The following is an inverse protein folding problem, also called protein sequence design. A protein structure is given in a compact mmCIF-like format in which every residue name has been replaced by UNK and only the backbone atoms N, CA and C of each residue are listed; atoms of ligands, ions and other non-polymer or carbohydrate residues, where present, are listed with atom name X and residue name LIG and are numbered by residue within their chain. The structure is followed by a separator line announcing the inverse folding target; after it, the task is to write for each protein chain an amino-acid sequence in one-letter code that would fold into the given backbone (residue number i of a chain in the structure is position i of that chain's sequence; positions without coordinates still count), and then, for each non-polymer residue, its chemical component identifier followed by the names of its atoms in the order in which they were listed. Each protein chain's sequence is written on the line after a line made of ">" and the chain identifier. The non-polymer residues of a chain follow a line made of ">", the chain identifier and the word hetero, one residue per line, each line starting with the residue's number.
data_IF_603642403449
#
_entry.id   IF_603642403449
#
_cell.length_a   1.000
_cell.length_b   1.000
_cell.length_c   1.000
_cell.angle_alpha   90.00
_cell.angle_beta   90.00
_cell.angle_gamma   90.00
#
_symmetry.space_group_name_H-M   'P 1'
#
loop_
_entity.id
_entity.type
_entity.pdbx_description
1 polymer ?
#
# COMPACT_ATOMS: atom_id res chain seq x y z
N UNK A 1 13.56 35.71 -35.28
CA UNK A 1 12.45 34.90 -36.61
C UNK A 1 12.01 33.65 -35.70
N UNK A 2 10.71 33.56 -34.87
CA UNK A 2 10.67 32.41 -34.34
C UNK A 2 9.44 31.30 -35.14
N UNK A 3 9.87 30.63 -35.59
CA UNK A 3 8.69 29.63 -36.38
C UNK A 3 7.94 28.70 -35.56
N UNK A 4 6.87 28.75 -35.07
CA UNK A 4 5.44 27.68 -34.44
C UNK A 4 4.69 27.07 -35.38
N UNK A 5 4.96 25.98 -35.56
CA UNK A 5 3.79 24.70 -36.08
C UNK A 5 2.29 24.90 -35.75
N UNK A 6 1.78 24.58 -36.83
CA UNK A 6 0.32 24.92 -36.83
C UNK A 6 -0.30 23.90 -35.70
N UNK A 7 -1.78 23.69 -34.68
CA UNK A 7 -2.59 22.82 -34.41
C UNK A 7 -3.15 22.26 -35.42
N UNK A 8 -3.19 20.73 -35.34
CA UNK A 8 -4.33 20.18 -36.33
C UNK A 8 -5.28 20.53 -35.79
N UNK A 9 -6.74 20.68 -36.38
CA UNK A 9 -7.96 20.66 -35.70
C UNK A 9 -8.74 19.33 -36.39
N UNK A 10 -8.70 18.21 -35.37
CA UNK A 10 -9.69 16.97 -35.64
C UNK A 10 -11.41 17.27 -35.87
N UNK A 11 -11.63 16.96 -36.98
CA UNK A 11 -13.16 17.56 -37.44
C UNK A 11 -13.72 15.82 -36.93
N UNK A 12 -14.74 16.15 -36.17
CA UNK A 12 -15.67 14.75 -35.85
C UNK A 12 -16.38 14.77 -37.06
N UNK A 13 -16.90 14.00 -37.86
CA UNK A 13 -17.87 13.39 -38.54
C UNK A 13 -18.44 12.50 -37.87
N UNK A 14 -20.11 12.47 -37.72
CA UNK A 14 -21.20 11.48 -37.34
C UNK A 14 -21.34 10.15 -38.19
N UNK A 15 -21.28 9.52 -37.46
CA UNK A 15 -21.35 8.17 -38.23
C UNK A 15 -23.40 7.60 -37.75
N UNK A 16 -24.03 7.93 -39.27
CA UNK A 16 -25.23 7.46 -39.45
C UNK A 16 -25.71 5.77 -39.25
N UNK A 17 -26.07 5.57 -38.37
CA UNK A 17 -26.63 3.92 -38.13
C UNK A 17 -27.63 4.00 -38.64
N UNK A 18 -28.04 2.73 -39.64
CA UNK A 18 -29.03 2.52 -40.44
C UNK A 18 -29.60 1.44 -39.61
N UNK A 19 -30.99 1.76 -39.14
CA UNK A 19 -31.58 0.25 -38.13
C UNK A 19 -32.27 -0.61 -39.44
N UNK A 20 -31.53 -1.87 -39.52
CA UNK A 20 -31.79 -2.69 -40.29
C UNK A 20 -33.05 -3.69 -39.16
N UNK A 21 -34.22 -3.14 -39.76
CA UNK A 21 -35.77 -3.98 -38.85
C UNK A 21 -35.38 -5.68 -39.73
N UNK A 22 -35.02 -6.71 -38.93
CA UNK A 22 -35.30 -8.15 -39.20
C UNK A 22 -36.43 -8.57 -38.50
N UNK A 23 -37.50 -9.01 -38.97
CA UNK A 23 -38.63 -10.18 -38.46
C UNK A 23 -37.92 -11.13 -38.23
N UNK A 24 -38.30 -11.52 -36.73
CA UNK A 24 -37.86 -12.97 -36.66
C UNK A 24 -39.20 -13.15 -35.68
N UNK A 25 -39.11 -14.55 -36.46
CA UNK A 25 -40.50 -15.07 -35.99
C UNK A 25 -40.64 -16.28 -34.58
N UNK A 26 -40.83 -15.71 -33.44
CA UNK A 26 -41.11 -16.32 -32.55
C UNK A 26 -41.62 -17.83 -32.34
N UNK A 27 -40.55 -18.84 -32.08
CA UNK A 27 -40.77 -20.28 -31.91
C UNK A 27 -41.88 -20.55 -30.93
N UNK A 28 -42.60 -21.50 -30.88
CA UNK A 28 -43.77 -21.85 -29.72
C UNK A 28 -43.25 -21.92 -28.50
N UNK A 29 -43.74 -21.60 -27.08
CA UNK A 29 -43.48 -21.44 -26.05
C UNK A 29 -43.40 -23.11 -25.53
N UNK A 30 -42.07 -23.51 -25.27
CA UNK A 30 -42.57 -24.96 -24.45
C UNK A 30 -42.82 -25.30 -23.77
N UNK A 31 -44.13 -24.98 -23.06
CA UNK A 31 -44.36 -25.28 -21.35
C UNK A 31 -43.66 -25.82 -20.07
N UNK A 32 -42.61 -25.23 -19.58
CA UNK A 32 -42.10 -25.84 -18.52
C UNK A 32 -42.69 -26.74 -17.72
N UNK A 33 -41.76 -27.79 -17.83
CA UNK A 33 -41.61 -29.32 -16.60
C UNK A 33 -41.81 -28.53 -15.37
N UNK A 34 -42.89 -29.55 -14.77
CA UNK A 34 -43.02 -29.28 -13.16
C UNK A 34 -41.44 -28.73 -12.39
N UNK A 35 -41.06 -27.99 -12.06
CA UNK A 35 -40.04 -28.31 -11.27
C UNK A 35 -39.97 -28.53 -9.73
N UNK A 36 -39.73 -29.83 -9.80
CA UNK A 36 -39.25 -30.69 -8.24
C UNK A 36 -38.78 -29.70 -7.36
N UNK A 37 -39.23 -28.77 -6.24
CA UNK A 37 -39.13 -28.10 -5.26
C UNK A 37 -38.18 -28.71 -4.32
N UNK A 38 -36.77 -28.83 -4.51
CA UNK A 38 -36.48 -30.38 -3.28
C UNK A 38 -36.53 -29.46 -1.92
N UNK A 39 -37.05 -29.53 -0.09
CA UNK A 39 -37.11 -28.72 0.30
C UNK A 39 -35.66 -28.75 0.97
N UNK A 40 -35.90 -27.20 0.97
CA UNK A 40 -34.16 -26.44 1.21
C UNK A 40 -34.17 -26.99 2.76
N UNK A 41 -32.96 -27.57 2.93
CA UNK A 41 -32.66 -28.00 4.22
C UNK A 41 -32.88 -26.75 5.05
N UNK A 42 -32.21 -26.81 6.70
CA UNK A 42 -32.29 -25.80 7.54
C UNK A 42 -30.94 -24.88 7.42
N UNK A 43 -31.15 -23.65 7.23
CA UNK A 43 -30.04 -23.05 7.29
C UNK A 43 -28.80 -23.59 8.02
N UNK A 44 -27.83 -23.45 7.92
CA UNK A 44 -26.42 -24.06 8.47
C UNK A 44 -26.18 -22.85 9.48
N UNK A 45 -25.86 -22.93 10.60
CA UNK A 45 -25.96 -21.49 11.46
C UNK A 45 -24.63 -20.78 10.99
N UNK A 46 -24.78 -19.84 10.61
CA UNK A 46 -23.59 -19.05 10.13
C UNK A 46 -22.69 -19.04 11.34
N UNK A 47 -21.66 -19.23 10.85
CA UNK A 47 -20.33 -19.28 11.53
C UNK A 47 -20.07 -17.64 11.98
N UNK A 48 -20.00 -18.10 13.38
CA UNK A 48 -19.63 -16.34 14.11
C UNK A 48 -18.41 -16.03 13.02
N UNK A 49 -18.63 -14.62 12.63
CA UNK A 49 -17.29 -14.00 11.90
C UNK A 49 -16.43 -13.45 12.93
N UNK A 50 -15.58 -14.07 12.63
CA UNK A 50 -14.38 -14.10 13.64
C UNK A 50 -14.06 -12.71 13.62
N UNK A 51 -13.91 -12.35 15.09
CA UNK A 51 -13.84 -10.52 15.59
C UNK A 51 -12.15 -10.12 14.58
N UNK A 52 -12.65 -8.61 13.81
CA UNK A 52 -11.31 -8.14 13.59
C UNK A 52 -10.33 -8.17 15.37
N UNK A 53 -9.55 -8.51 14.98
CA UNK A 53 -8.08 -8.42 15.62
C UNK A 53 -6.88 -7.96 15.22
N UNK A 54 -5.68 -6.59 15.68
CA UNK A 54 -4.80 -6.23 14.79
C UNK A 54 -3.75 -6.91 15.07
N UNK A 55 -2.67 -7.67 13.98
CA UNK A 55 -1.46 -7.97 14.32
C UNK A 55 -0.91 -7.42 15.19
N UNK A 56 -0.07 -8.29 16.74
CA UNK A 56 0.10 -8.06 17.46
C UNK A 56 2.04 -7.08 16.92
N UNK A 57 2.54 -6.55 17.28
CA UNK A 57 4.00 -6.13 17.24
C UNK A 57 4.72 -7.48 17.73
N UNK A 58 4.99 -7.92 16.66
CA UNK A 58 5.91 -9.24 16.66
C UNK A 58 7.38 -8.85 15.41
N UNK A 59 8.49 -9.81 15.79
CA UNK A 59 9.53 -10.23 14.71
C UNK A 59 9.28 -11.18 14.02
N UNK A 60 9.09 -10.47 12.85
CA UNK A 60 8.69 -11.23 11.22
C UNK A 60 9.57 -11.09 10.04
N UNK A 61 9.65 -11.35 9.15
CA UNK A 61 10.31 -11.32 7.60
C UNK A 61 9.52 -11.77 6.66
N UNK A 62 9.57 -11.03 5.63
CA UNK A 62 7.92 -11.27 4.70
C UNK A 62 8.59 -11.05 3.61
N UNK A 63 8.28 -12.02 2.36
CA UNK A 63 8.96 -11.65 1.00
C UNK A 63 7.38 -11.27 0.20
N UNK A 64 7.68 -10.43 -0.72
CA UNK A 64 6.69 -9.62 -1.84
C UNK A 64 7.28 -10.04 -3.21
N UNK A 65 6.37 -10.57 -3.77
CA UNK A 65 6.61 -10.13 -5.37
C UNK A 65 6.38 -8.53 -5.58
N UNK A 66 6.97 -8.17 -6.25
CA UNK A 66 6.79 -6.41 -6.85
C UNK A 66 6.45 -6.23 -8.31
N UNK A 67 5.51 -5.24 -8.51
CA UNK A 67 4.76 -5.04 -9.62
C UNK A 67 5.03 -3.44 -9.91
N UNK A 68 4.87 -3.59 -11.35
CA UNK A 68 5.11 -1.92 -11.60
C UNK A 68 3.97 -2.02 -13.42
N UNK A 69 3.27 -0.98 -12.79
CA UNK A 69 2.29 -1.03 -14.05
C UNK A 69 2.00 -2.25 -14.75
N UNK A 70 1.37 -3.15 -13.80
CA UNK A 70 0.54 -4.73 -14.15
C UNK A 70 1.91 -5.78 -14.05
N UNK A 71 3.13 -5.70 -14.26
CA UNK A 71 3.91 -6.18 -15.01
C UNK A 71 5.40 -6.29 -13.83
N UNK A 72 5.26 -8.04 -13.69
CA UNK A 72 6.18 -8.08 -12.25
C UNK A 72 7.93 -7.21 -12.97
N UNK A 73 8.35 -6.74 -11.77
CA UNK A 73 9.21 -6.13 -11.76
C UNK A 73 10.12 -6.33 -10.69
N UNK A 74 10.01 -6.98 -9.94
CA UNK A 74 11.19 -7.61 -9.03
C UNK A 74 10.76 -8.00 -7.70
N UNK A 75 11.61 -8.29 -6.67
CA UNK A 75 11.22 -8.56 -5.54
C UNK A 75 11.42 -7.85 -3.89
N UNK A 76 10.19 -7.56 -3.20
CA UNK A 76 10.59 -6.93 -1.71
C UNK A 76 10.49 -7.57 -0.66
N UNK A 77 11.50 -7.22 0.21
CA UNK A 77 11.52 -7.69 2.14
C UNK A 77 11.10 -6.66 2.57
N UNK A 78 10.27 -7.20 3.62
CA UNK A 78 9.70 -6.47 4.94
C UNK A 78 9.92 -7.15 5.86
N UNK A 79 10.77 -6.35 6.73
CA UNK A 79 11.31 -7.25 8.14
C UNK A 79 11.20 -6.28 9.52
N UNK A 80 11.18 -6.63 10.69
CA UNK A 80 10.77 -6.22 11.86
C UNK A 80 11.42 -7.07 12.92
N UNK A 81 12.23 -6.15 13.76
CA UNK A 81 13.27 -6.87 14.89
C UNK A 81 13.64 -6.19 16.07
N UNK A 82 13.11 -6.90 16.82
CA UNK A 82 13.33 -6.54 18.44
C UNK A 82 14.60 -6.22 18.51
N UNK A 83 15.10 -5.24 19.21
CA UNK A 83 16.40 -5.12 19.26
C UNK A 83 16.94 -4.85 20.45
N UNK A 84 15.64 -5.05 21.74
CA UNK A 84 16.34 -5.03 23.06
C UNK A 84 15.59 -3.94 23.91
N UNK A 85 15.37 -4.01 24.85
CA UNK A 85 14.06 -3.16 25.83
C UNK A 85 13.28 -2.82 24.88
N UNK A 86 12.65 -1.60 25.13
CA UNK A 86 11.56 -0.86 24.20
C UNK A 86 11.71 -0.57 22.42
N UNK A 87 13.01 -0.93 22.42
CA UNK A 87 13.79 -0.71 21.01
C UNK A 87 13.04 -1.71 19.74
N UNK A 88 12.82 -1.03 18.93
CA UNK A 88 12.79 -2.40 17.41
C UNK A 88 13.27 -1.16 16.24
N UNK A 89 13.45 -2.24 15.17
CA UNK A 89 13.62 -1.87 13.66
C UNK A 89 12.76 -2.51 12.70
N UNK A 90 12.42 -1.82 11.33
CA UNK A 90 11.65 -2.04 10.78
C UNK A 90 12.55 -1.79 9.40
N UNK A 91 12.93 -3.02 8.74
CA UNK A 91 13.72 -2.55 7.28
C UNK A 91 12.40 -2.96 5.81
N UNK A 92 12.77 -2.31 4.63
CA UNK A 92 11.97 -2.69 3.55
C UNK A 92 13.19 -2.46 2.34
N UNK A 93 13.48 -3.93 1.69
CA UNK A 93 14.48 -3.74 0.68
C UNK A 93 13.35 -4.23 -0.66
N UNK A 94 13.87 -3.23 -1.60
CA UNK A 94 13.05 -3.54 -2.67
C UNK A 94 13.96 -3.54 -3.47
N UNK A 95 14.19 -4.91 -4.34
CA UNK A 95 15.14 -4.81 -5.25
C UNK A 95 14.45 -5.13 -7.35
N UNK A 96 14.52 -4.40 -7.51
CA UNK A 96 14.25 -4.70 -9.29
C UNK A 96 15.14 -5.77 -10.46
N UNK A 97 14.04 -6.70 -10.80
CA UNK A 97 14.90 -7.00 -12.08
C UNK A 97 15.49 -6.76 -13.28
N UNK A 98 16.14 -7.18 -13.98
CA UNK A 98 17.23 -6.67 -15.09
C UNK A 98 15.77 -6.03 -15.79
N UNK A 99 16.07 -4.76 -16.63
CA UNK A 99 15.50 -3.42 -17.69
C UNK A 99 14.63 -3.00 -16.21
N UNK A 100 13.96 -3.43 -15.39
CA UNK A 100 13.61 -2.46 -14.09
C UNK A 100 14.47 -1.79 -12.93
N UNK A 101 15.20 -1.92 -12.32
CA UNK A 101 15.50 -1.62 -12.11
C UNK A 101 16.60 -0.11 -12.15
N UNK A 102 16.67 -0.04 -13.49
CA UNK A 102 17.51 1.39 -13.78
C UNK A 102 16.07 2.61 -13.88
N UNK A 103 14.81 1.57 -14.24
CA UNK A 103 13.79 2.90 -14.75
C UNK A 103 13.27 3.39 -13.55
N UNK A 104 13.31 2.32 -12.77
CA UNK A 104 12.18 2.81 -11.71
C UNK A 104 12.78 3.42 -10.30
N UNK A 105 14.05 2.96 -10.07
CA UNK A 105 14.50 3.60 -8.76
C UNK A 105 13.84 2.05 -7.41
N UNK A 106 13.89 0.99 -8.64
CA UNK A 106 13.56 -0.20 -7.58
C UNK A 106 14.70 -0.69 -6.67
N UNK A 107 16.18 -0.48 -6.58
CA UNK A 107 16.79 -0.76 -5.50
C UNK A 107 17.24 0.18 -4.37
N UNK A 108 15.76 -0.33 -3.52
CA UNK A 108 15.44 1.01 -2.49
C UNK A 108 15.97 0.09 -1.16
N UNK A 109 16.23 0.74 -0.47
CA UNK A 109 16.65 0.10 0.89
C UNK A 109 16.36 1.22 1.59
N UNK A 110 15.10 1.01 2.45
CA UNK A 110 14.28 1.79 4.03
C UNK A 110 14.61 0.99 5.22
N UNK A 111 15.16 1.67 6.38
CA UNK A 111 14.98 1.34 7.63
C UNK A 111 14.39 2.32 8.99
N UNK A 112 13.84 2.21 10.10
CA UNK A 112 13.60 2.96 10.52
C UNK A 112 13.61 2.39 11.92
N UNK A 113 14.60 2.94 13.26
CA UNK A 113 14.63 2.15 14.51
C UNK A 113 13.60 3.22 14.98
N UNK A 114 13.15 2.68 16.51
CA UNK A 114 11.73 3.46 17.18
C UNK A 114 11.77 2.71 18.27
N UNK A 115 10.89 3.49 19.18
CA UNK A 115 10.72 3.04 20.28
C UNK A 115 9.46 2.76 20.28
N UNK A 116 8.75 1.54 21.35
CA UNK A 116 7.10 1.58 21.71
C UNK A 116 7.09 1.64 22.86
N UNK A 117 6.30 2.81 23.12
CA UNK A 117 6.14 3.57 24.49
C UNK A 117 4.46 3.29 24.57
N UNK A 118 3.67 2.73 25.85
CA UNK A 118 2.33 2.78 25.96
C UNK A 118 1.77 2.22 24.76
N UNK A 119 1.97 1.63 23.74
CA UNK A 119 1.66 1.31 22.34
C UNK A 119 1.53 2.21 21.30
N UNK A 120 2.31 3.21 21.34
CA UNK A 120 2.97 4.33 20.37
C UNK A 120 4.22 4.31 19.74
N UNK A 121 4.32 4.36 18.47
CA UNK A 121 5.63 4.00 18.03
C UNK A 121 6.46 5.37 17.44
N UNK A 122 7.69 5.19 18.52
CA UNK A 122 7.95 6.78 18.21
C UNK A 122 9.34 6.46 17.47
N UNK A 123 9.83 6.96 16.01
CA UNK A 123 11.15 6.96 15.37
C UNK A 123 11.99 7.79 16.21
N UNK A 124 13.44 6.86 15.92
CA UNK A 124 14.38 7.17 16.73
C UNK A 124 15.62 7.67 15.20
N UNK A 125 15.84 6.88 14.99
CA UNK A 125 16.34 7.09 13.39
C UNK A 125 15.51 6.63 12.21
N UNK A 126 15.98 7.14 10.85
CA UNK A 126 15.62 6.86 9.60
C UNK A 126 16.75 6.69 8.20
N UNK A 127 16.91 5.69 7.55
CA UNK A 127 17.74 5.49 6.37
C UNK A 127 16.86 5.09 5.35
N UNK A 128 17.50 5.98 4.12
CA UNK A 128 16.99 5.89 2.77
C UNK A 128 17.94 5.28 1.98
N UNK A 129 18.55 4.65 1.27
CA UNK A 129 18.94 4.29 0.58
C UNK A 129 18.91 3.68 -1.01
N UNK A 130 18.93 4.56 -2.22
CA UNK A 130 18.83 4.22 -3.52
C UNK A 130 20.09 4.27 -3.85
N UNK A 131 20.48 2.28 -4.55
CA UNK A 131 21.18 2.36 -5.28
C UNK A 131 21.25 2.45 -6.94
N UNK A 132 21.72 3.04 -7.10
CA UNK A 132 21.88 3.57 -8.96
C UNK A 132 22.99 2.81 -9.69
N UNK A 133 23.15 2.57 -10.72
CA UNK A 133 23.91 2.06 -11.43
C UNK A 133 25.35 2.75 -11.35
N UNK A 134 25.69 3.67 -11.33
CA UNK A 134 26.68 4.74 -10.92
C UNK A 134 27.19 5.40 -9.54
N UNK A 135 26.16 5.84 -9.12
CA UNK A 135 26.06 6.43 -7.95
C UNK A 135 24.51 6.28 -6.84
N UNK A 136 24.88 5.81 -5.96
CA UNK A 136 23.90 5.91 -4.50
C UNK A 136 23.36 7.19 -3.86
N UNK A 137 22.17 7.19 -3.73
CA UNK A 137 21.94 8.10 -2.85
C UNK A 137 21.52 7.31 -1.68
N UNK A 138 22.00 7.86 -0.57
CA UNK A 138 21.85 7.59 1.30
C UNK A 138 21.29 9.27 1.72
N UNK A 139 20.44 8.97 2.47
CA UNK A 139 19.89 10.08 3.05
C UNK A 139 19.41 9.62 4.74
N UNK A 140 19.64 10.10 5.77
CA UNK A 140 19.82 9.81 7.62
C UNK A 140 19.01 10.65 7.96
N UNK A 141 17.86 9.97 8.40
CA UNK A 141 17.20 11.05 10.04
C UNK A 141 17.34 10.41 11.00
N UNK A 142 17.78 11.99 11.85
CA UNK A 142 17.33 11.16 13.18
C UNK A 142 16.33 12.09 13.84
N UNK A 143 15.77 11.41 14.83
CA UNK A 143 14.92 11.99 15.45
C UNK A 143 14.64 12.20 17.01
N UNK A 144 14.81 13.62 17.15
CA UNK A 144 15.64 13.86 19.04
C UNK A 144 13.91 14.33 20.01
N UNK A 145 13.63 13.09 20.50
CA UNK A 145 12.46 13.40 21.09
C UNK A 145 12.46 14.35 22.44
N UNK A 146 14.23 14.36 22.59
CA UNK A 146 14.88 15.59 23.96
C UNK A 146 14.47 16.88 23.29
N UNK A 147 14.85 17.44 22.28
CA UNK A 147 15.12 18.22 21.62
C UNK A 147 13.52 18.61 20.74
N UNK A 148 12.82 17.70 20.61
CA UNK A 148 11.44 18.20 20.01
C UNK A 148 12.00 18.25 18.80
N UNK A 149 12.95 17.29 17.97
CA UNK A 149 13.39 17.96 16.31
C UNK A 149 13.81 16.56 16.02
N UNK A 150 13.64 16.94 14.35
CA UNK A 150 13.65 15.84 13.20
C UNK A 150 14.93 16.72 12.25
N UNK A 151 15.77 15.56 11.78
CA UNK A 151 16.90 16.51 10.99
C UNK A 151 17.34 15.13 9.99
N UNK A 152 17.49 15.89 8.61
CA UNK A 152 18.32 14.85 7.58
C UNK A 152 19.79 14.93 6.93
N UNK A 153 20.44 14.12 7.16
CA UNK A 153 22.21 14.46 6.37
C UNK A 153 21.94 13.58 4.94
N UNK A 154 23.36 14.11 4.49
CA UNK A 154 23.62 13.31 3.30
C UNK A 154 22.69 13.53 1.59
N UNK A 155 22.17 12.94 1.21
CA UNK A 155 21.94 13.51 0.41
C UNK A 155 19.94 13.58 -0.26
N UNK A 156 19.99 14.93 0.95
CA UNK A 156 18.68 16.06 0.87
C UNK A 156 18.97 17.44 0.25
N UNK A 157 17.72 18.07 -0.30
CA UNK A 157 18.20 19.11 -0.76
C UNK A 157 18.74 20.25 0.50
N UNK A 158 19.22 21.20 0.39
CA UNK A 158 19.98 22.17 1.55
C UNK A 158 18.93 22.84 2.06
N UNK A 159 17.39 23.30 1.61
CA UNK A 159 16.22 23.74 2.15
C UNK A 159 15.67 22.46 3.16
N UNK A 160 15.67 21.54 2.57
CA UNK A 160 15.49 20.55 3.49
C UNK A 160 16.18 19.53 4.65
N UNK A 161 17.43 20.05 4.72
CA UNK A 161 18.24 19.55 5.88
C UNK A 161 18.43 20.23 7.39
N UNK A 162 17.24 21.39 7.54
CA UNK A 162 17.03 22.07 8.78
C UNK A 162 16.14 21.30 9.61
N UNK A 163 16.43 21.37 10.85
CA UNK A 163 15.57 20.51 11.43
C UNK A 163 14.51 21.08 11.52
N UNK A 164 13.70 20.12 11.86
CA UNK A 164 11.96 20.32 12.04
C UNK A 164 11.18 20.45 12.86
N UNK A 165 10.17 20.96 13.71
CA UNK A 165 9.71 20.62 14.99
C UNK A 165 9.07 19.04 15.02
N UNK A 166 9.31 18.11 15.85
CA UNK A 166 8.56 17.15 15.78
C UNK A 166 7.38 17.36 16.89
N UNK A 167 5.82 16.57 16.65
CA UNK A 167 4.88 16.63 17.27
C UNK A 167 4.78 15.25 17.76
N UNK A 168 4.09 15.21 19.04
CA UNK A 168 3.60 14.01 19.78
C UNK A 168 2.94 12.77 18.44
N UNK A 169 3.54 11.45 18.63
CA UNK A 169 2.62 10.73 17.31
C UNK A 169 3.26 10.73 16.08
N UNK A 170 4.33 11.66 15.95
CA UNK A 170 4.92 11.75 14.34
C UNK A 170 5.71 10.20 14.20
N UNK A 171 5.50 9.99 12.87
CA UNK A 171 6.28 8.73 12.04
C UNK A 171 6.98 9.30 11.36
N UNK A 172 7.85 8.36 11.26
CA UNK A 172 8.14 8.02 9.20
C UNK A 172 7.90 7.51 8.67
N UNK A 173 7.99 6.96 7.37
CA UNK A 173 7.03 6.66 6.44
C UNK A 173 7.27 5.28 6.16
N UNK A 174 7.99 4.56 6.56
CA UNK A 174 7.90 3.27 6.72
C UNK A 174 7.65 2.66 8.38
N UNK A 175 7.70 3.62 9.38
CA UNK A 175 6.82 3.20 10.20
C UNK A 175 5.33 3.20 10.14
N UNK A 176 4.65 4.05 9.69
CA UNK A 176 3.73 4.33 9.18
C UNK A 176 2.78 3.26 8.56
N UNK A 177 3.66 2.36 7.76
CA UNK A 177 2.59 1.12 7.81
C UNK A 177 2.54 0.11 8.89
N UNK A 178 3.57 0.15 9.85
CA UNK A 178 3.13 -0.89 11.28
C UNK A 178 2.19 -0.01 11.87
N UNK A 179 2.29 1.23 11.60
CA UNK A 179 1.10 1.90 12.60
C UNK A 179 -0.56 2.15 11.96
N UNK A 180 -0.82 1.63 10.52
CA UNK A 180 -1.66 1.43 9.91
C UNK A 180 -2.31 0.05 10.33
N UNK A 181 -1.11 -0.99 10.35
CA UNK A 181 -1.64 -2.48 11.13
C UNK A 181 -1.89 -2.35 12.52
N UNK A 182 -1.46 -1.54 13.36
CA UNK A 182 -1.74 -2.01 14.74
C UNK A 182 -3.21 -1.00 14.80
N UNK A 183 -3.47 -0.03 14.70
CA UNK A 183 -4.86 0.79 14.19
C UNK A 183 -6.07 0.31 13.93
N UNK A 184 -5.50 -0.38 12.59
CA UNK A 184 -6.81 -0.49 11.41
C UNK A 184 -8.26 -1.24 12.48
N UNK A 185 -8.90 -0.58 11.96
CA UNK A 185 -10.59 -1.40 12.50
C UNK A 185 -11.24 -1.43 11.55
N UNK A 186 -12.32 -2.08 11.38
CA UNK A 186 -13.57 -1.83 10.40
C UNK A 186 -14.26 -0.72 10.21
N UNK A 187 -14.39 0.22 9.72
CA UNK A 187 -15.04 1.45 9.67
C UNK A 187 -14.39 2.73 10.12
N UNK A 188 -13.14 2.44 11.02
CA UNK A 188 -12.44 3.50 11.35
C UNK A 188 -11.50 4.75 10.67
N UNK A 189 -11.68 5.88 10.77
CA UNK A 189 -10.52 6.85 9.58
C UNK A 189 -9.26 6.97 11.30
N UNK A 190 -8.45 7.04 10.12
CA UNK A 190 -7.00 6.94 10.77
C UNK A 190 -5.98 8.53 10.27
N UNK A 191 -5.37 9.04 11.49
CA UNK A 191 -4.72 10.49 10.77
C UNK A 191 -3.17 10.24 11.31
N UNK A 192 -2.11 10.36 10.37
CA UNK A 192 -1.33 10.53 10.36
C UNK A 192 -0.32 11.34 9.94
N UNK A 193 0.74 12.38 11.02
CA UNK A 193 1.86 13.11 10.47
C UNK A 193 2.77 12.77 10.51
N UNK A 194 3.51 12.25 9.41
CA UNK A 194 4.71 12.05 9.64
C UNK A 194 6.02 12.80 8.69
N UNK A 195 7.36 12.78 9.36
CA UNK A 195 8.43 13.48 9.17
C UNK A 195 9.11 12.96 8.24
N UNK A 196 9.95 13.15 6.83
CA UNK A 196 10.49 12.46 6.21
C UNK A 196 11.57 13.16 5.26
N UNK A 197 12.68 12.92 5.01
CA UNK A 197 13.39 13.61 4.13
C UNK A 197 13.61 15.39 4.34
N UNK A 198 13.18 15.59 5.57
CA UNK A 198 12.97 17.08 6.09
C UNK A 198 11.90 17.51 5.27
N UNK A 199 10.87 16.85 4.79
CA UNK A 199 9.35 17.36 4.85
C UNK A 199 8.32 16.36 6.04
N UNK A 200 7.45 17.77 6.48
CA UNK A 200 6.30 16.68 6.64
C UNK A 200 5.17 16.89 6.00
N UNK A 201 4.53 15.73 6.18
CA UNK A 201 3.41 15.42 5.38
C UNK A 201 2.33 14.40 6.22
N UNK A 202 0.92 15.04 5.81
CA UNK A 202 -0.14 14.53 6.43
C UNK A 202 -1.08 13.26 5.44
N UNK A 203 -1.22 12.46 6.16
CA UNK A 203 -1.65 11.13 5.14
C UNK A 203 -3.03 10.65 6.05
N UNK A 204 -4.39 10.95 5.85
CA UNK A 204 -5.88 10.39 5.93
C UNK A 204 -5.72 9.07 5.56
N UNK A 205 -6.24 8.10 6.00
CA UNK A 205 -6.50 6.99 5.64
C UNK A 205 -8.03 6.77 6.58
N UNK A 206 -8.77 5.50 5.81
CA UNK A 206 -10.17 4.97 5.70
C UNK A 206 -9.89 3.57 5.91
N UNK A 207 -10.30 2.52 7.18
CA UNK A 207 -10.21 1.43 6.71
C UNK A 207 -12.05 0.98 6.63
N UNK A 208 -12.28 -0.23 5.71
CA UNK A 208 -13.52 -0.51 5.19
C UNK A 208 -14.16 -1.20 6.17
N UNK A 209 -15.79 -0.80 5.77
CA UNK A 209 -16.52 -1.44 7.16
C UNK A 209 -16.41 -2.69 7.62
N UNK A 210 -16.19 -3.54 6.32
CA UNK A 210 -16.07 -4.78 6.32
C UNK A 210 -14.52 -5.73 5.53
N UNK A 211 -14.51 -6.97 5.83
CA UNK A 211 -13.28 -7.51 5.18
C UNK A 211 -14.21 -7.66 4.00
N UNK A 212 -13.23 -7.78 2.83
CA UNK A 212 -13.29 -8.65 1.66
C UNK A 212 -11.88 -10.10 1.82
N UNK A 213 -12.17 -10.30 0.48
CA UNK A 213 -11.47 -11.76 0.08
C UNK A 213 -10.32 -10.78 -1.39
N UNK A 214 -9.01 -10.85 -0.87
CA UNK A 214 -8.15 -10.57 -1.59
C UNK A 214 -7.36 -11.81 -1.93
N UNK A 215 -7.48 -12.29 -3.53
CA UNK A 215 -6.24 -13.04 -4.18
C UNK A 215 -4.65 -12.37 -3.92
N UNK A 216 -3.98 -13.29 -3.40
CA UNK A 216 -2.38 -12.82 -3.67
C UNK A 216 -1.79 -14.26 -3.90
N UNK A 217 -1.46 -14.07 -4.93
CA UNK A 217 -0.87 -15.48 -5.81
C UNK A 217 -1.76 -16.48 -5.97
N UNK A 218 -1.90 -17.97 -5.07
CA UNK A 218 -2.25 -19.18 -5.03
C UNK A 218 -3.17 -18.77 -3.78
N UNK A 219 -3.35 -17.85 -2.99
CA UNK A 219 -4.05 -17.83 -1.64
C UNK A 219 -4.97 -16.81 -1.62
N UNK A 220 -6.20 -16.92 -0.72
CA UNK A 220 -7.41 -15.85 -0.60
C UNK A 220 -7.34 -15.37 0.91
N UNK A 221 -7.01 -14.35 0.63
CA UNK A 221 -7.16 -13.69 2.02
C UNK A 221 -8.34 -12.85 3.06
N UNK A 222 -9.03 -13.15 3.80
CA UNK A 222 -9.83 -12.27 4.06
C UNK A 222 -9.28 -11.33 4.29
N UNK A 223 -9.43 -10.02 4.01
CA UNK A 223 -8.48 -8.81 4.58
C UNK A 223 -9.69 -7.60 4.78
N UNK A 224 -8.88 -6.51 6.01
CA UNK A 224 -9.61 -5.67 5.66
C UNK A 224 -8.60 -4.37 5.07
N UNK A 225 -9.41 -3.72 3.97
CA UNK A 225 -8.77 -2.58 3.02
C UNK A 225 -8.47 -1.76 3.69
N UNK A 226 -7.45 -0.68 3.62
CA UNK A 226 -7.45 0.46 4.23
C UNK A 226 -6.50 1.08 3.39
N UNK A 227 -7.22 2.65 3.20
CA UNK A 227 -6.96 3.28 1.45
C UNK A 227 -6.68 4.82 2.07
N UNK A 228 -6.10 5.27 1.36
CA UNK A 228 -5.71 6.46 1.76
C UNK A 228 -6.82 7.65 0.98
N UNK A 229 -7.33 8.68 1.99
CA UNK A 229 -7.97 9.61 1.56
C UNK A 229 -7.51 10.55 1.24
N UNK A 230 -6.98 11.67 1.28
CA UNK A 230 -6.32 13.10 1.22
C UNK A 230 -5.24 12.75 -0.02
N UNK A 231 -5.00 11.75 -0.47
CA UNK A 231 -3.97 11.21 -1.88
C UNK A 231 -4.37 12.12 -2.79
N UNK A 232 -5.57 12.46 -3.21
CA UNK A 232 -5.75 13.08 -4.61
C UNK A 232 -5.49 12.15 -5.41
N UNK A 233 -4.46 12.33 -6.64
CA UNK A 233 -4.42 11.13 -7.77
C UNK A 233 -3.59 10.13 -7.26
N UNK A 234 -2.95 10.63 -6.05
CA UNK A 234 -1.30 8.94 -5.38
C UNK A 234 -2.71 8.61 -4.36
N UNK A 235 -3.38 7.36 -4.78
CA UNK A 235 -3.94 6.23 -4.17
C UNK A 235 -2.71 5.54 -3.40
N UNK A 236 -3.40 4.83 -2.18
CA UNK A 236 -1.98 4.02 -1.16
C UNK A 236 -3.26 3.09 -0.72
N UNK A 237 -3.03 1.68 -0.62
CA UNK A 237 -4.25 0.80 -0.46
C UNK A 237 -3.10 -0.33 0.07
N UNK A 238 -3.78 -0.52 1.37
CA UNK A 238 -3.38 -1.88 2.25
C UNK A 238 -4.30 -2.69 2.04
N UNK A 239 -4.21 -4.40 2.87
CA UNK A 239 -4.87 -5.24 2.77
C UNK A 239 -4.04 -5.81 4.04
N UNK A 240 -4.81 -5.81 4.91
CA UNK A 240 -4.22 -6.39 6.40
C UNK A 240 -5.52 -7.71 6.74
N UNK A 241 -4.88 -9.00 7.04
CA UNK A 241 -5.32 -9.93 7.19
C UNK A 241 -5.26 -10.43 8.70
N UNK A 242 -6.51 -11.21 9.46
CA UNK A 242 -6.34 -11.39 10.62
C UNK A 242 -5.17 -12.85 10.33
N UNK A 243 -4.04 -12.21 11.64
CA UNK A 243 -2.51 -13.13 11.89
C UNK A 243 -1.92 -13.05 10.98
N UNK A 244 -2.00 -12.63 9.90
CA UNK A 244 -0.48 -12.12 9.18
C UNK A 244 -0.02 -10.89 9.68
N UNK A 245 1.56 -10.86 10.11
CA UNK A 245 2.02 -9.66 10.68
C UNK A 245 2.37 -8.47 10.14
N UNK A 246 1.90 -8.70 8.73
CA UNK A 246 2.10 -7.60 7.14
C UNK A 246 1.07 -7.49 6.67
N UNK A 247 0.98 -6.11 5.43
CA UNK A 247 -0.08 -6.09 4.89
C UNK A 247 -0.21 -7.61 3.93
N UNK A 248 -1.13 -8.31 3.69
CA UNK A 248 -0.77 -9.25 2.47
C UNK A 248 -0.79 -8.67 0.58
N UNK A 249 -0.87 -7.44 1.09
CA UNK A 249 -0.88 -6.70 -0.33
C UNK A 249 -0.82 -5.03 -0.38
N UNK A 250 -0.37 -4.11 -0.86
CA UNK A 250 0.32 -2.96 -0.54
C UNK A 250 0.28 -2.14 -2.57
N UNK A 251 -0.82 -1.62 -2.69
CA UNK A 251 -0.97 -1.42 -4.20
C UNK A 251 -0.93 0.38 -4.27
N UNK A 252 -0.26 0.94 -4.64
CA UNK A 252 -0.39 2.32 -5.20
C UNK A 252 -0.13 2.81 -6.61
N UNK A 253 -1.42 3.89 -6.34
CA UNK A 253 -1.86 4.02 -7.85
C UNK A 253 -1.56 5.82 -8.09
N UNK A 254 -1.48 6.08 -9.68
CA UNK A 254 -0.97 7.05 -9.83
C UNK A 254 -2.05 7.61 -11.16
N UNK A 255 -2.69 8.85 -10.48
CA UNK A 255 -3.58 8.66 -11.87
C UNK A 255 -4.81 7.57 -12.17
N UNK A 256 -5.16 7.20 -11.31
CA UNK A 256 -5.56 5.57 -11.46
C UNK A 256 -5.35 4.73 -12.26
N UNK A 257 -3.78 4.26 -12.16
CA UNK A 257 -3.50 3.47 -12.96
C UNK A 257 -2.04 3.19 -11.96
N UNK A 258 -2.37 1.71 -11.90
CA UNK A 258 -1.44 0.66 -10.58
C UNK A 258 -0.24 1.18 -10.85
N UNK A 259 0.74 1.55 -10.20
CA UNK A 259 2.42 2.06 -10.49
C UNK A 259 3.15 0.70 -9.65
N UNK A 260 2.15 0.94 -8.34
CA UNK A 260 3.58 -0.26 -7.48
C UNK A 260 2.53 -1.17 -7.17
N UNK A 261 2.37 -2.66 -6.99
CA UNK A 261 1.78 -3.53 -6.42
C UNK A 261 2.28 -4.59 -5.81
N UNK A 262 2.81 -4.43 -4.32
CA UNK A 262 3.35 -5.49 -3.61
C UNK A 262 2.52 -6.62 -3.03
N UNK A 263 2.75 -7.41 -3.43
CA UNK A 263 1.71 -9.12 -3.17
C UNK A 263 2.92 -9.98 -2.31
N UNK A 264 2.40 -10.34 -1.45
CA UNK A 264 2.72 -11.18 -0.10
C UNK A 264 2.78 -12.53 -0.96
N UNK A 265 4.21 -13.15 -0.77
CA UNK A 265 4.70 -14.51 -1.13
C UNK A 265 4.23 -15.49 0.11
N UNK A 266 5.11 -15.30 1.00
CA UNK A 266 5.26 -15.67 2.88
C UNK A 266 6.28 -15.13 3.44
N UNK A 267 5.97 -15.08 4.75
CA UNK A 267 6.32 -14.70 5.84
C UNK A 267 6.84 -16.08 6.79
N UNK A 268 7.50 -15.25 7.68
CA UNK A 268 8.04 -16.21 8.65
C UNK A 268 8.06 -14.85 10.14
N UNK A 269 7.69 -15.39 11.56
CA UNK A 269 8.16 -15.14 12.80
C UNK A 269 9.55 -15.61 12.40
N UNK A 270 10.56 -14.69 13.62
CA UNK A 270 11.65 -14.22 13.79
C UNK A 270 11.87 -15.06 15.36
#
# INVERSE_FOLDING_TARGET
>A
MKNTPPLRKFLLLPFAVLACAAWAQTPPSAEPAPVVETPAGPPLPALPAMAWEPPPLQPFSATYQAFYKGKEAGDATMQVTHTGGNQWRVDMQVVGRRGFASVLGLNLEQSTVFDVRNGVYAPLSQSTVRKGLFLGKKAVGTYNWETGTAQWTGDVKKDRAKPIPLQPGDQSALLLNLSLMRDARPGVAMHYRYVELGKVRQHDYQAAAQTENVEVGDLSYNALKVYRTNGGNNETILWIANGVPTPVRILQREDGEDRVDLRLIEYQGV
#
